data_IF_714723679716
#
_entry.id   IF_714723679716
#
_cell.length_a   1.000
_cell.length_b   1.000
_cell.length_c   1.000
_cell.angle_alpha   90.00
_cell.angle_beta   90.00
_cell.angle_gamma   90.00
#
_symmetry.space_group_name_H-M   'P 1'
#
loop_
_entity.id
_entity.type
_entity.pdbx_description
1 polymer ?
#
# COMPACT_ATOMS: atom_id res chain seq x y z
N UNK A 1 -0.89 -54.51 64.88
CA UNK A 1 -0.10 -53.45 65.20
C UNK A 1 1.47 -53.36 65.06
N UNK A 2 2.30 -51.89 65.24
CA UNK A 2 3.56 -52.01 64.15
C UNK A 2 3.80 -51.66 62.54
N UNK A 3 2.77 -50.99 61.70
CA UNK A 3 3.75 -50.69 60.74
C UNK A 3 3.93 -48.63 60.35
N UNK A 4 4.15 -48.15 61.93
CA UNK A 4 3.83 -46.92 62.16
C UNK A 4 5.41 -46.55 62.58
N UNK A 5 6.04 -47.22 63.15
CA UNK A 5 7.42 -47.01 63.71
C UNK A 5 8.55 -46.90 62.87
N UNK A 6 8.13 -47.10 61.94
CA UNK A 6 9.55 -47.08 60.69
C UNK A 6 9.74 -45.83 60.33
N UNK A 7 8.74 -44.80 60.24
CA UNK A 7 8.73 -43.83 59.47
C UNK A 7 9.13 -42.44 60.05
N UNK A 8 9.33 -42.16 61.22
CA UNK A 8 9.84 -41.20 62.22
C UNK A 8 10.89 -40.60 62.53
N UNK A 9 11.88 -41.95 62.98
CA UNK A 9 13.18 -41.54 63.31
C UNK A 9 14.47 -41.19 62.44
N UNK A 10 13.64 -41.26 60.77
CA UNK A 10 15.19 -40.93 59.88
C UNK A 10 15.45 -39.50 59.77
N UNK A 11 14.53 -38.45 59.54
CA UNK A 11 14.38 -37.56 59.19
C UNK A 11 15.24 -36.35 59.66
N UNK A 12 15.25 -36.78 61.46
CA UNK A 12 16.40 -35.91 61.81
C UNK A 12 18.03 -36.40 61.85
N UNK A 13 17.78 -37.89 62.38
CA UNK A 13 18.96 -38.35 62.17
C UNK A 13 19.90 -38.19 61.34
N UNK A 14 19.07 -38.51 59.58
CA UNK A 14 19.44 -37.80 58.25
C UNK A 14 20.06 -36.22 58.27
N UNK A 15 19.64 -35.59 58.89
CA UNK A 15 19.55 -34.16 59.31
C UNK A 15 21.29 -33.89 59.41
N UNK A 16 21.17 -34.61 60.89
CA UNK A 16 22.38 -34.64 61.81
C UNK A 16 23.64 -35.18 61.53
N UNK A 17 23.00 -36.93 60.39
CA UNK A 17 24.56 -37.49 59.79
C UNK A 17 25.00 -36.28 58.82
N UNK A 18 24.12 -35.10 58.25
CA UNK A 18 24.21 -34.67 56.40
C UNK A 18 25.58 -33.32 57.46
N UNK A 19 25.15 -33.19 58.73
CA UNK A 19 25.97 -32.15 59.10
C UNK A 19 27.50 -32.83 59.71
N UNK A 20 27.58 -34.29 59.78
CA UNK A 20 28.62 -34.59 59.85
C UNK A 20 29.15 -35.31 59.02
N UNK A 21 29.15 -34.99 57.46
CA UNK A 21 30.22 -35.44 56.24
C UNK A 21 30.74 -34.13 56.48
N UNK A 22 32.12 -35.14 56.02
CA UNK A 22 33.44 -34.96 55.88
C UNK A 22 33.54 -35.21 54.62
N UNK A 23 34.12 -34.46 53.46
CA UNK A 23 33.98 -34.68 52.23
C UNK A 23 35.42 -35.52 51.73
N UNK A 24 36.18 -35.70 52.82
CA UNK A 24 37.26 -35.87 52.80
C UNK A 24 37.70 -37.69 52.77
N UNK A 25 36.25 -38.13 53.43
CA UNK A 25 35.80 -39.85 53.48
C UNK A 25 34.60 -39.87 52.91
N UNK A 26 34.29 -40.22 51.70
CA UNK A 26 32.70 -40.57 51.35
C UNK A 26 33.06 -41.88 51.19
N UNK A 27 33.60 -42.51 51.93
CA UNK A 27 33.68 -44.10 51.82
C UNK A 27 33.11 -44.26 53.18
N UNK A 28 33.26 -43.88 54.21
CA UNK A 28 32.44 -44.18 55.63
C UNK A 28 30.78 -43.73 55.96
N UNK A 29 30.29 -43.00 55.01
CA UNK A 29 28.84 -42.72 55.15
C UNK A 29 28.12 -44.05 55.44
N UNK A 30 26.38 -43.29 56.81
CA UNK A 30 25.65 -44.19 56.89
C UNK A 30 25.27 -44.67 55.35
N UNK A 31 24.68 -45.95 55.83
CA UNK A 31 23.93 -46.60 54.18
C UNK A 31 22.99 -45.70 53.41
N UNK A 32 22.15 -45.25 54.53
CA UNK A 32 20.74 -44.52 54.22
C UNK A 32 21.48 -43.39 53.64
N UNK A 33 22.59 -42.69 53.86
CA UNK A 33 22.51 -41.40 53.31
C UNK A 33 23.62 -41.70 51.96
N UNK A 34 24.15 -42.93 51.80
CA UNK A 34 24.55 -43.35 50.62
C UNK A 34 23.67 -43.57 49.59
N UNK A 35 22.49 -44.46 49.40
CA UNK A 35 21.60 -44.85 49.15
C UNK A 35 20.21 -43.92 48.74
N UNK A 36 20.22 -42.58 49.80
CA UNK A 36 19.46 -41.41 49.19
C UNK A 36 20.64 -40.15 48.57
N UNK A 37 21.97 -40.57 48.61
CA UNK A 37 22.68 -39.57 47.35
C UNK A 37 22.63 -40.00 45.96
N UNK A 38 23.07 -41.49 46.01
CA UNK A 38 23.03 -42.56 44.88
C UNK A 38 22.07 -42.12 43.63
N UNK A 39 20.64 -42.13 44.78
CA UNK A 39 19.29 -42.01 43.84
C UNK A 39 18.76 -40.38 43.24
N UNK A 40 19.42 -39.42 44.16
CA UNK A 40 19.34 -37.96 43.93
C UNK A 40 20.65 -37.77 42.49
N UNK A 41 21.57 -38.51 42.44
CA UNK A 41 22.29 -38.62 41.56
C UNK A 41 21.96 -39.23 40.25
N UNK A 42 21.53 -40.26 40.85
CA UNK A 42 20.65 -40.76 39.19
C UNK A 42 19.13 -39.81 38.53
N UNK A 43 18.76 -39.34 39.33
CA UNK A 43 17.64 -38.93 39.26
C UNK A 43 17.99 -37.29 38.47
N UNK A 44 19.42 -36.65 39.00
CA UNK A 44 20.32 -35.43 38.38
C UNK A 44 20.20 -36.11 37.02
N UNK A 45 21.54 -36.83 36.64
CA UNK A 45 21.85 -37.51 35.38
C UNK A 45 20.36 -37.75 34.63
N UNK A 46 19.45 -38.50 34.86
CA UNK A 46 18.72 -38.24 33.86
C UNK A 46 17.90 -37.23 33.91
N UNK A 47 17.09 -36.38 34.87
CA UNK A 47 16.44 -34.91 34.38
C UNK A 47 17.82 -34.20 33.44
N UNK A 48 19.17 -34.30 33.63
CA UNK A 48 19.77 -33.19 32.69
C UNK A 48 20.18 -34.27 31.28
N UNK A 49 20.26 -35.46 31.13
CA UNK A 49 19.85 -36.07 29.94
C UNK A 49 18.67 -35.87 28.98
N UNK A 50 17.41 -35.69 29.65
CA UNK A 50 16.27 -35.61 29.28
C UNK A 50 16.29 -33.86 28.93
N UNK A 51 16.69 -33.28 29.65
CA UNK A 51 16.86 -31.64 29.54
C UNK A 51 17.44 -31.12 27.83
N UNK A 52 18.51 -31.86 28.52
CA UNK A 52 19.76 -31.70 27.00
C UNK A 52 19.92 -32.05 26.10
N UNK A 53 18.88 -33.72 25.99
CA UNK A 53 19.48 -34.22 24.55
C UNK A 53 17.60 -34.14 24.44
N UNK A 54 16.68 -34.60 24.47
CA UNK A 54 15.62 -34.88 24.47
C UNK A 54 14.38 -33.89 24.06
N UNK A 55 15.09 -32.99 24.66
CA UNK A 55 13.76 -31.30 24.38
C UNK A 55 14.32 -30.80 23.34
N UNK A 56 15.42 -30.74 23.02
CA UNK A 56 16.25 -30.06 21.54
C UNK A 56 15.82 -30.69 20.35
N UNK A 57 15.78 -31.92 20.28
CA UNK A 57 15.85 -33.24 19.02
C UNK A 57 13.86 -32.78 19.13
N UNK A 58 13.31 -32.44 19.96
CA UNK A 58 11.83 -32.93 19.64
C UNK A 58 11.18 -31.14 19.24
N UNK A 59 11.67 -29.86 20.01
CA UNK A 59 12.16 -28.82 19.47
C UNK A 59 12.22 -28.19 17.50
N UNK A 60 13.40 -28.94 17.22
CA UNK A 60 13.45 -29.09 16.10
C UNK A 60 12.69 -29.94 15.28
N UNK A 61 12.36 -30.98 15.40
CA UNK A 61 11.33 -32.13 14.84
C UNK A 61 9.66 -31.02 14.74
N UNK A 62 9.66 -30.07 15.77
CA UNK A 62 8.18 -29.54 15.43
C UNK A 62 9.01 -28.43 14.35
N UNK A 63 9.84 -27.28 14.64
CA UNK A 63 10.07 -26.43 13.56
C UNK A 63 10.38 -27.29 12.33
N UNK A 64 10.93 -28.44 11.74
CA UNK A 64 10.71 -28.49 10.61
C UNK A 64 9.50 -29.46 9.52
N UNK A 65 8.71 -29.36 11.51
CA UNK A 65 7.41 -30.10 10.67
C UNK A 65 6.75 -28.94 10.31
N UNK A 66 6.42 -27.76 10.88
CA UNK A 66 5.64 -26.13 10.66
C UNK A 66 6.63 -26.01 8.98
N UNK A 67 7.83 -25.66 9.29
CA UNK A 67 8.56 -25.23 7.84
C UNK A 67 8.29 -26.15 6.64
N UNK A 68 8.17 -27.49 6.52
CA UNK A 68 7.31 -28.66 5.65
C UNK A 68 6.17 -28.02 4.98
N UNK A 69 5.36 -27.75 6.35
CA UNK A 69 3.63 -27.38 6.22
C UNK A 69 3.66 -26.17 5.26
N UNK A 70 4.95 -25.24 5.92
CA UNK A 70 4.53 -23.96 5.30
C UNK A 70 4.79 -23.92 3.63
N UNK A 71 6.15 -24.60 3.33
CA UNK A 71 6.59 -25.01 1.90
C UNK A 71 5.56 -25.91 1.07
N UNK A 72 4.67 -26.32 1.84
CA UNK A 72 3.86 -27.51 0.91
C UNK A 72 2.42 -26.37 0.27
N UNK A 73 1.86 -25.38 1.11
CA UNK A 73 1.26 -24.28 1.46
C UNK A 73 1.79 -23.08 0.16
N UNK A 74 3.25 -23.16 0.07
CA UNK A 74 3.24 -22.07 -0.92
C UNK A 74 3.77 -22.75 -2.25
N UNK A 75 4.17 -23.97 -1.86
CA UNK A 75 4.32 -24.88 -3.72
C UNK A 75 2.88 -24.91 -4.32
N UNK A 76 1.71 -25.44 -3.83
CA UNK A 76 0.46 -25.46 -4.32
C UNK A 76 0.33 -24.15 -4.75
N UNK A 77 0.13 -22.86 -3.80
CA UNK A 77 -0.47 -21.54 -4.13
C UNK A 77 0.40 -21.06 -5.53
N UNK A 78 1.78 -21.48 -5.55
CA UNK A 78 2.62 -21.26 -6.77
C UNK A 78 2.11 -22.23 -7.69
N UNK A 79 1.94 -23.90 -7.47
CA UNK A 79 1.89 -24.46 -8.95
C UNK A 79 0.34 -24.14 -9.33
N UNK A 80 -0.50 -23.94 -8.79
CA UNK A 80 -1.87 -23.35 -8.67
C UNK A 80 -2.06 -22.01 -9.31
N UNK A 81 -0.98 -21.76 -9.22
CA UNK A 81 -0.49 -20.22 -9.95
C UNK A 81 -0.24 -20.49 -11.87
N UNK A 82 1.03 -21.11 -11.66
CA UNK A 82 1.63 -21.22 -12.83
C UNK A 82 0.56 -22.03 -13.83
N UNK A 83 -0.36 -22.95 -13.24
CA UNK A 83 -1.30 -23.61 -14.23
C UNK A 83 -1.88 -22.84 -14.91
N UNK A 84 -2.98 -21.67 -14.12
CA UNK A 84 -4.29 -21.09 -14.60
C UNK A 84 -3.51 -19.68 -15.36
N UNK A 85 -1.73 -19.40 -15.22
CA UNK A 85 -1.11 -18.52 -16.10
C UNK A 85 -1.38 -17.90 -17.33
N UNK A 86 -1.89 -18.94 -18.16
CA UNK A 86 -2.14 -18.83 -19.70
C UNK A 86 -3.43 -18.58 -19.93
N UNK A 87 -4.29 -19.18 -19.35
CA UNK A 87 -5.83 -18.50 -18.68
C UNK A 87 -5.70 -17.37 -18.36
N UNK A 88 -4.90 -16.40 -17.58
CA UNK A 88 -4.94 -15.49 -17.09
C UNK A 88 -4.31 -14.24 -17.89
N UNK A 89 -3.47 -15.00 -18.45
CA UNK A 89 -2.96 -13.88 -19.69
C UNK A 89 -4.14 -13.72 -21.08
N UNK A 90 -4.58 -14.67 -20.97
CA UNK A 90 -5.39 -14.47 -22.26
C UNK A 90 -6.97 -13.67 -21.81
N UNK A 91 -7.11 -14.24 -21.04
CA UNK A 91 -8.04 -13.33 -20.18
C UNK A 91 -7.59 -11.77 -20.22
N UNK A 92 -6.68 -11.51 -20.00
CA UNK A 92 -6.07 -9.86 -19.81
C UNK A 92 -5.78 -9.71 -21.46
N UNK A 93 -5.23 -10.19 -22.11
CA UNK A 93 -5.49 -9.69 -23.63
C UNK A 93 -6.59 -9.49 -24.17
N UNK A 94 -7.78 -10.22 -23.76
CA UNK A 94 -8.80 -10.00 -23.93
C UNK A 94 -10.25 -9.00 -23.59
N UNK A 95 -9.38 -8.60 -22.63
CA UNK A 95 -9.93 -7.61 -21.76
C UNK A 95 -8.85 -6.05 -22.23
N UNK A 96 -7.99 -6.01 -22.46
CA UNK A 96 -7.40 -5.20 -23.30
C UNK A 96 -7.47 -4.64 -24.92
N UNK A 97 -8.07 -5.93 -25.41
CA UNK A 97 -8.95 -5.71 -26.77
C UNK A 97 -9.85 -5.10 -26.60
N UNK A 98 -10.67 -5.61 -25.75
CA UNK A 98 -11.93 -4.73 -25.61
C UNK A 98 -12.20 -3.69 -25.39
N UNK A 99 -11.27 -3.60 -24.57
CA UNK A 99 -10.71 -1.88 -23.89
C UNK A 99 -10.67 -0.88 -24.83
N UNK A 100 -9.57 -1.86 -26.02
CA UNK A 100 -9.40 -0.93 -27.06
C UNK A 100 -9.64 -0.45 -28.01
N UNK A 101 -10.90 -1.73 -28.39
CA UNK A 101 -12.20 -1.51 -29.39
C UNK A 101 -12.95 -0.56 -28.57
N UNK A 102 -13.74 -0.57 -27.37
CA UNK A 102 -14.26 0.94 -27.07
C UNK A 102 -13.04 1.87 -26.71
N UNK A 103 -12.21 2.09 -26.65
CA UNK A 103 -11.46 3.69 -26.61
C UNK A 103 -11.63 4.29 -28.04
N UNK A 104 -11.34 3.01 -29.11
CA UNK A 104 -11.79 3.79 -30.37
C UNK A 104 -13.14 4.03 -30.93
N UNK A 105 -14.40 4.02 -30.02
CA UNK A 105 -15.62 4.38 -30.69
C UNK A 105 -15.53 5.63 -29.85
N UNK A 106 -14.55 6.25 -29.29
CA UNK A 106 -14.41 7.71 -28.85
C UNK A 106 -13.78 8.63 -29.80
N UNK A 107 -14.69 9.77 -30.16
CA UNK A 107 -14.23 10.79 -31.73
C UNK A 107 -12.83 10.89 -31.19
N UNK A 108 -11.66 10.80 -32.25
CA UNK A 108 -10.70 10.83 -31.98
C UNK A 108 -9.73 12.40 -32.40
N UNK A 109 -10.75 13.18 -33.07
CA UNK A 109 -10.68 14.37 -33.30
C UNK A 109 -10.40 15.84 -32.39
N UNK A 110 -9.40 16.40 -32.14
CA UNK A 110 -9.04 17.71 -31.77
C UNK A 110 -10.27 18.64 -31.88
N UNK A 111 -11.22 18.82 -31.70
CA UNK A 111 -12.30 19.76 -31.57
C UNK A 111 -12.15 20.83 -30.59
N UNK A 112 -10.25 21.01 -30.06
CA UNK A 112 -10.13 22.44 -29.32
C UNK A 112 -10.54 23.54 -29.85
N UNK A 113 -10.43 24.05 -31.66
CA UNK A 113 -11.02 25.02 -31.95
C UNK A 113 -12.08 25.23 -31.46
N UNK A 114 -13.52 23.99 -31.79
CA UNK A 114 -14.95 24.34 -31.18
C UNK A 114 -14.97 24.97 -29.93
N UNK A 115 -14.46 24.03 -28.79
CA UNK A 115 -14.27 24.17 -27.61
C UNK A 115 -14.29 25.60 -27.28
N UNK A 116 -13.10 26.61 -27.29
CA UNK A 116 -12.92 28.07 -27.73
C UNK A 116 -14.28 28.68 -27.65
N UNK A 117 -14.58 28.35 -29.24
CA UNK A 117 -15.65 29.28 -30.16
C UNK A 117 -17.24 28.54 -28.58
N UNK A 118 -17.37 27.16 -28.44
CA UNK A 118 -18.48 26.93 -27.47
C UNK A 118 -18.78 27.81 -26.18
N UNK A 119 -17.07 28.16 -25.42
CA UNK A 119 -17.35 28.62 -24.04
C UNK A 119 -16.99 30.03 -24.19
N UNK A 120 -16.45 30.96 -25.11
CA UNK A 120 -16.84 32.21 -25.59
C UNK A 120 -17.89 32.36 -25.69
N UNK A 121 -18.88 31.48 -26.77
CA UNK A 121 -20.28 32.19 -26.52
C UNK A 121 -21.11 31.60 -25.34
N UNK A 122 -20.68 30.78 -24.37
CA UNK A 122 -21.25 30.78 -22.90
C UNK A 122 -21.06 31.51 -22.23
N UNK A 123 -19.92 32.18 -22.53
CA UNK A 123 -19.65 33.45 -21.48
C UNK A 123 -20.40 34.85 -21.59
N UNK A 124 -20.48 35.29 -23.28
CA UNK A 124 -20.90 36.00 -23.74
C UNK A 124 -22.35 35.99 -23.31
N UNK A 125 -22.83 34.80 -23.61
CA UNK A 125 -24.56 34.39 -23.45
C UNK A 125 -24.62 34.67 -21.87
N UNK A 126 -23.71 34.43 -21.23
CA UNK A 126 -23.78 34.86 -19.46
C UNK A 126 -23.52 36.33 -19.23
N UNK A 127 -23.46 37.18 -20.24
CA UNK A 127 -22.86 38.60 -19.67
C UNK A 127 -21.67 38.61 -18.88
N UNK A 128 -20.56 37.96 -19.17
CA UNK A 128 -19.56 37.94 -19.08
C UNK A 128 -18.45 38.51 -20.36
N UNK A 129 -17.52 39.17 -19.62
CA UNK A 129 -16.10 40.33 -20.74
C UNK A 129 -15.25 39.41 -20.29
N UNK A 130 -14.57 38.98 -21.79
CA UNK A 130 -13.68 37.97 -21.70
C UNK A 130 -12.39 39.20 -21.69
N UNK A 131 -11.26 39.48 -20.62
CA UNK A 131 -10.16 39.91 -20.94
C UNK A 131 -8.94 39.00 -20.98
N UNK A 132 -8.73 37.72 -21.04
CA UNK A 132 -7.87 36.85 -21.80
C UNK A 132 -8.27 34.96 -21.65
N UNK A 133 -7.96 34.82 -22.84
CA UNK A 133 -7.40 33.14 -22.83
C UNK A 133 -6.30 32.87 -23.29
N UNK A 134 -5.79 31.99 -22.34
CA UNK A 134 -4.58 31.44 -23.36
C UNK A 134 -4.34 30.20 -22.86
N UNK A 135 -3.94 29.42 -24.25
CA UNK A 135 -3.69 28.31 -24.05
C UNK A 135 -2.69 27.70 -23.66
N UNK A 136 -2.33 26.79 -22.60
CA UNK A 136 -1.06 26.21 -21.86
C UNK A 136 -0.70 24.98 -23.09
N UNK A 137 0.16 24.63 -22.43
CA UNK A 137 1.38 23.64 -23.13
C UNK A 137 0.77 22.58 -22.72
N UNK A 138 0.31 20.99 -23.42
CA UNK A 138 -0.36 19.78 -23.35
C UNK A 138 0.53 19.15 -22.03
N UNK A 139 -0.17 19.41 -21.43
CA UNK A 139 0.26 17.90 -20.15
C UNK A 139 0.28 16.47 -20.53
N UNK A 140 1.77 15.50 -21.21
CA UNK A 140 1.28 13.90 -21.14
C UNK A 140 1.14 13.91 -20.00
N UNK A 141 0.04 12.63 -19.65
CA UNK A 141 -0.21 11.59 -19.03
C UNK A 141 0.33 10.10 -19.82
N UNK A 142 -0.10 9.27 -19.00
CA UNK A 142 -0.06 7.57 -19.55
C UNK A 142 -0.47 7.36 -20.10
N UNK A 143 -2.25 7.70 -20.53
CA UNK A 143 -3.40 7.09 -21.13
C UNK A 143 -3.93 8.18 -21.88
N UNK A 144 -3.90 9.60 -21.37
CA UNK A 144 -4.09 10.93 -22.41
C UNK A 144 -3.73 11.91 -22.01
N UNK A 145 -3.84 13.24 -22.50
CA UNK A 145 -3.12 14.25 -22.99
C UNK A 145 -4.29 15.29 -22.46
N UNK A 146 -3.96 16.26 -21.12
CA UNK A 146 -4.32 17.64 -20.77
C UNK A 146 -4.10 18.71 -21.84
N UNK A 147 -5.08 19.52 -21.70
CA UNK A 147 -4.58 20.47 -22.58
C UNK A 147 -5.86 21.74 -21.82
N UNK A 148 -4.56 22.55 -20.60
CA UNK A 148 -5.13 23.33 -19.72
C UNK A 148 -5.35 25.07 -20.64
N UNK A 149 -6.61 25.30 -20.11
CA UNK A 149 -6.74 26.84 -20.73
C UNK A 149 -7.05 27.80 -19.88
N UNK A 150 -6.24 28.91 -20.03
CA UNK A 150 -6.56 29.86 -18.59
C UNK A 150 -7.61 30.73 -19.18
N UNK A 151 -8.45 31.22 -17.96
CA UNK A 151 -9.61 32.26 -18.48
C UNK A 151 -10.10 33.56 -17.85
N UNK A 152 -9.74 34.19 -18.06
CA UNK A 152 -9.81 35.38 -17.45
C UNK A 152 -11.01 36.80 -17.98
N UNK A 153 -12.37 36.61 -17.00
CA UNK A 153 -13.53 37.48 -17.22
C UNK A 153 -14.25 38.20 -16.45
N UNK A 154 -14.78 39.03 -16.70
CA UNK A 154 -15.39 40.45 -15.90
C UNK A 154 -17.05 40.11 -15.68
N UNK A 155 -17.70 39.91 -14.58
CA UNK A 155 -18.78 40.26 -14.33
C UNK A 155 -19.41 40.39 -13.52
N UNK A 156 -20.91 40.10 -12.84
CA UNK A 156 -21.24 39.88 -11.92
C UNK A 156 -21.15 38.56 -11.12
N UNK A 157 -21.48 38.12 -10.19
CA UNK A 157 -21.54 37.15 -9.48
C UNK A 157 -22.64 35.65 -9.76
N UNK A 158 -23.43 36.41 -10.15
CA UNK A 158 -24.58 35.12 -10.88
C UNK A 158 -24.22 34.95 -12.01
N UNK A 159 -23.47 35.74 -12.71
CA UNK A 159 -23.03 35.38 -14.08
C UNK A 159 -22.26 34.76 -14.26
N UNK A 160 -21.44 34.65 -13.46
CA UNK A 160 -19.89 33.38 -13.16
C UNK A 160 -20.30 31.94 -12.62
N UNK A 161 -21.36 32.23 -12.06
CA UNK A 161 -22.35 30.88 -11.75
C UNK A 161 -23.19 30.46 -12.89
N UNK A 162 -23.73 30.97 -13.84
CA UNK A 162 -24.25 30.87 -15.30
C UNK A 162 -23.19 30.36 -16.25
N UNK A 163 -21.58 30.97 -16.17
CA UNK A 163 -21.12 30.61 -17.21
C UNK A 163 -20.39 29.31 -16.68
N UNK A 164 -20.21 28.63 -15.20
CA UNK A 164 -19.64 27.46 -14.86
C UNK A 164 -20.65 26.64 -15.08
N UNK A 165 -21.84 26.74 -14.99
CA UNK A 165 -22.92 25.76 -15.06
C UNK A 165 -22.94 25.71 -16.92
N UNK A 166 -23.08 26.59 -17.35
CA UNK A 166 -23.04 26.39 -19.20
C UNK A 166 -21.94 26.49 -19.58
N UNK A 167 -20.44 25.93 -19.51
CA UNK A 167 -19.87 25.18 -19.32
C UNK A 167 -19.89 23.85 -19.09
N UNK A 168 -20.04 23.23 -18.21
CA UNK A 168 -20.37 22.34 -17.25
C UNK A 168 -21.73 21.27 -18.12
N UNK A 169 -22.20 21.79 -18.85
CA UNK A 169 -23.71 21.68 -19.87
C UNK A 169 -23.33 21.29 -20.98
N UNK A 170 -22.02 21.75 -21.77
CA UNK A 170 -21.71 21.58 -22.57
C UNK A 170 -21.43 19.98 -23.09
N UNK A 171 -21.67 19.65 -24.65
CA UNK A 171 -21.54 18.17 -24.91
C UNK A 171 -20.36 17.68 -25.31
N UNK A 172 -19.30 18.47 -24.66
CA UNK A 172 -18.03 17.50 -24.30
C UNK A 172 -17.07 17.83 -23.16
N UNK A 173 -15.90 17.00 -23.50
CA UNK A 173 -15.20 16.26 -21.82
C UNK A 173 -14.61 17.71 -21.43
N UNK A 174 -14.97 18.76 -20.34
CA UNK A 174 -14.40 19.53 -19.89
C UNK A 174 -14.31 19.62 -18.71
N UNK A 175 -13.42 20.31 -17.82
CA UNK A 175 -13.47 20.47 -16.15
C UNK A 175 -12.89 21.46 -15.95
N UNK A 176 -13.59 22.55 -14.72
CA UNK A 176 -13.03 23.76 -14.49
C UNK A 176 -12.42 23.35 -13.26
N UNK A 177 -11.06 23.85 -13.13
CA UNK A 177 -10.55 23.95 -11.68
C UNK A 177 -10.13 25.43 -11.49
N UNK A 178 -9.47 25.20 -10.10
CA UNK A 178 -8.88 26.99 -9.75
C UNK A 178 -9.22 27.95 -9.72
N UNK A 179 -10.77 28.12 -9.36
CA UNK A 179 -11.07 29.57 -9.47
C UNK A 179 -10.90 30.34 -8.45
N UNK A 180 -10.61 31.45 -8.58
CA UNK A 180 -10.31 32.64 -8.16
C UNK A 180 -11.47 33.77 -8.46
N UNK A 181 -11.84 34.78 -7.43
CA UNK A 181 -12.99 35.44 -7.75
C UNK A 181 -12.30 36.77 -7.50
N UNK A 182 -12.01 37.89 -7.73
CA UNK A 182 -11.08 39.50 -6.94
C UNK A 182 -12.29 40.56 -7.58
N UNK A 183 -12.16 41.65 -6.77
CA UNK A 183 -12.23 42.80 -7.36
C UNK A 183 -11.15 43.18 -8.99
N UNK A 184 -11.53 43.60 -9.79
CA UNK A 184 -10.55 44.11 -10.93
C UNK A 184 -9.66 45.08 -10.77
N UNK A 185 -8.62 45.09 -11.34
CA UNK A 185 -7.63 45.75 -11.23
C UNK A 185 -7.89 47.50 -11.68
N UNK A 186 -9.30 47.54 -12.45
CA UNK A 186 -9.33 48.59 -12.82
C UNK A 186 -10.60 49.54 -11.70
N UNK A 187 -10.20 50.34 -11.38
CA UNK A 187 -11.43 50.80 -10.68
C UNK A 187 -12.61 51.15 -10.55
N UNK A 188 -12.67 51.48 -11.92
CA UNK A 188 -14.01 52.00 -12.67
C UNK A 188 -14.87 51.00 -12.32
N UNK A 189 -14.31 49.39 -12.99
CA UNK A 189 -15.17 48.86 -13.10
C UNK A 189 -15.48 47.80 -11.57
N UNK A 190 -14.72 48.03 -10.81
CA UNK A 190 -14.90 47.70 -9.39
C UNK A 190 -15.91 48.83 -8.75
N UNK A 191 -15.88 50.22 -9.04
CA UNK A 191 -17.04 50.88 -8.31
C UNK A 191 -18.44 50.43 -9.10
N UNK A 192 -18.30 49.91 -10.44
CA UNK A 192 -19.93 49.50 -10.83
C UNK A 192 -20.38 47.87 -10.31
N UNK A 193 -19.64 47.48 -9.36
CA UNK A 193 -19.56 46.00 -8.42
C UNK A 193 -19.33 45.00 -9.04
N UNK A 194 -18.48 45.14 -10.50
CA UNK A 194 -18.14 44.24 -10.80
C UNK A 194 -16.81 43.38 -9.94
N UNK A 195 -16.98 42.09 -10.67
CA UNK A 195 -16.03 41.10 -10.36
C UNK A 195 -15.12 40.44 -11.10
N UNK A 196 -13.89 40.74 -11.01
CA UNK A 196 -12.94 39.48 -12.48
C UNK A 196 -12.61 37.96 -11.40
N UNK A 197 -13.31 37.08 -11.94
CA UNK A 197 -12.63 35.84 -12.38
C UNK A 197 -11.67 35.00 -13.15
N UNK A 198 -10.89 34.46 -12.62
CA UNK A 198 -9.59 33.57 -13.11
C UNK A 198 -9.94 32.29 -13.11
N UNK A 199 -10.37 31.45 -13.82
CA UNK A 199 -10.76 29.41 -13.97
C UNK A 199 -9.98 28.98 -15.04
N UNK A 200 -9.54 27.63 -14.51
CA UNK A 200 -8.34 26.80 -15.42
C UNK A 200 -9.21 26.01 -16.00
N UNK A 201 -9.46 25.87 -17.36
CA UNK A 201 -10.63 24.92 -17.83
C UNK A 201 -9.56 23.99 -18.79
N UNK A 202 -9.81 22.33 -18.20
CA UNK A 202 -9.35 21.02 -18.69
C UNK A 202 -9.66 20.64 -19.73
N UNK A 203 -9.45 20.51 -20.83
CA UNK A 203 -9.81 18.90 -22.13
C UNK A 203 -8.72 18.06 -22.24
N UNK A 204 -9.42 17.17 -22.47
CA UNK A 204 -8.70 15.72 -22.26
C UNK A 204 -9.16 15.19 -24.26
N UNK A 205 -7.32 14.28 -24.74
CA UNK A 205 -8.06 13.54 -25.47
C UNK A 205 -6.95 12.45 -25.19
N UNK A 206 -7.26 11.57 -26.09
CA UNK A 206 -6.35 10.21 -25.95
C UNK A 206 -4.98 10.35 -26.17
N UNK A 207 -3.96 9.90 -25.70
CA UNK A 207 -2.51 10.04 -26.00
C UNK A 207 -2.49 8.59 -27.00
N UNK A 208 -2.57 9.09 -28.38
CA UNK A 208 -1.35 8.16 -29.29
C UNK A 208 -0.36 8.26 -29.64
N UNK A 209 0.19 6.90 -30.36
CA UNK A 209 1.43 6.25 -30.08
C UNK A 209 2.41 7.61 -30.60
N UNK A 210 1.82 8.34 -31.27
CA UNK A 210 3.14 9.30 -31.76
C UNK A 210 2.85 10.45 -30.63
N UNK A 211 2.68 10.34 -29.51
CA UNK A 211 3.03 11.48 -28.48
C UNK A 211 4.19 10.72 -27.76
N UNK A 212 4.88 9.50 -27.67
CA UNK A 212 5.69 8.82 -27.06
C UNK A 212 6.56 9.73 -26.77
N UNK A 213 7.38 9.56 -25.67
CA UNK A 213 8.86 10.66 -25.99
C UNK A 213 9.83 9.54 -26.38
N UNK A 214 10.38 10.77 -27.42
CA UNK A 214 11.53 10.58 -27.66
C UNK A 214 12.61 10.22 -26.69
N UNK A 215 13.10 8.94 -27.17
CA UNK A 215 14.19 8.14 -26.16
C UNK A 215 15.24 9.18 -26.24
N UNK A 216 16.02 9.94 -25.44
CA UNK A 216 16.90 10.68 -25.52
C UNK A 216 18.51 9.78 -25.90
N UNK A 217 18.81 10.94 -26.70
CA UNK A 217 20.09 9.94 -27.87
C UNK A 217 21.54 10.07 -26.73
N UNK A 218 21.83 9.03 -25.88
CA UNK A 218 22.75 9.05 -24.92
C UNK A 218 23.69 9.81 -26.18
N UNK A 219 24.19 10.56 -25.70
CA UNK A 219 25.71 11.03 -25.98
C UNK A 219 26.74 10.30 -25.62
N UNK A 220 27.61 9.29 -26.46
CA UNK A 220 28.36 8.49 -26.58
C UNK A 220 29.92 9.30 -26.05
N UNK A 221 30.04 9.87 -24.70
CA UNK A 221 31.17 10.62 -24.41
C UNK A 221 32.52 9.57 -25.27
N UNK A 222 33.24 10.39 -26.18
CA UNK A 222 34.77 9.81 -26.14
C UNK A 222 35.72 10.55 -25.33
#
# INVERSE_FOLDING_TARGET
MKASELKNMDLRELMDELNSLDFENVGSWPIAVKVTSAVLVLVAVLALGYFFFIKDANTLLDQQRREEASLLKSYEKKAFKAHNLEQFRAQLAEMEQTFGALLKQLPKDTEVPGLLEDITHTGLGSGLEFESIELKEEAKKEFYVELPIDISVIGDYHSFGAFVSGVAALPRIVTLHDFYVRPPKEKALAGLGLLSMDVTAKTYRYASSDDSPKPAKKKKKK
#
